data_IF_922493237702
#
_entry.id   IF_922493237702
#
_cell.length_a   1.000
_cell.length_b   1.000
_cell.length_c   1.000
_cell.angle_alpha   90.00
_cell.angle_beta   90.00
_cell.angle_gamma   90.00
#
_symmetry.space_group_name_H-M   'P 1'
#
loop_
_entity.id
_entity.type
_entity.pdbx_description
1 polymer ?
#
# COMPACT_ATOMS: atom_id res chain seq x y z
N UNK A 1 -28.90 3.85 -10.73
CA UNK A 1 -27.39 3.64 -10.80
C UNK A 1 -27.33 5.47 -10.51
N UNK A 2 -27.15 6.51 -11.23
CA UNK A 2 -27.22 8.13 -11.02
C UNK A 2 -27.30 8.86 -10.13
N UNK A 3 -28.45 8.13 -9.37
CA UNK A 3 -28.57 8.84 -8.06
C UNK A 3 -27.81 8.28 -6.90
N UNK A 4 -27.29 6.88 -7.00
CA UNK A 4 -26.30 6.30 -5.93
C UNK A 4 -24.95 7.06 -6.37
N UNK A 5 -24.72 7.42 -7.83
CA UNK A 5 -23.47 7.76 -7.73
C UNK A 5 -22.93 9.27 -7.23
N UNK A 6 -24.39 10.03 -7.61
CA UNK A 6 -24.67 11.61 -6.68
C UNK A 6 -24.36 11.49 -5.10
N UNK A 7 -25.44 10.58 -4.67
CA UNK A 7 -25.29 10.39 -3.03
C UNK A 7 -23.87 10.10 -2.75
N UNK A 8 -23.32 8.98 -3.54
CA UNK A 8 -21.88 8.85 -3.08
C UNK A 8 -20.69 10.06 -3.27
N UNK A 9 -20.88 10.70 -4.55
CA UNK A 9 -20.40 12.12 -4.30
C UNK A 9 -20.46 13.15 -3.66
N UNK A 10 -22.01 13.28 -3.33
CA UNK A 10 -22.30 14.21 -1.94
C UNK A 10 -21.84 14.33 -0.63
N UNK A 11 -21.54 12.63 -0.23
CA UNK A 11 -20.86 11.90 0.95
C UNK A 11 -19.15 12.75 0.80
N UNK A 12 -18.75 12.15 0.01
CA UNK A 12 -17.46 12.82 -0.33
C UNK A 12 -17.54 14.15 0.01
N UNK A 13 -18.32 14.73 -0.70
CA UNK A 13 -17.90 16.61 -0.81
C UNK A 13 -18.20 16.51 0.94
N UNK A 14 -19.13 16.00 1.59
CA UNK A 14 -19.55 16.49 3.06
C UNK A 14 -18.44 16.09 3.90
N UNK A 15 -17.46 15.36 3.96
CA UNK A 15 -16.04 15.39 4.94
C UNK A 15 -14.91 16.37 4.76
N UNK A 16 -15.50 17.10 3.55
CA UNK A 16 -14.29 18.27 3.81
C UNK A 16 -14.89 19.80 5.06
N UNK A 17 -15.16 19.58 5.81
CA UNK A 17 -15.20 20.57 6.89
C UNK A 17 -14.48 20.32 7.68
N UNK A 18 -13.42 19.22 7.86
CA UNK A 18 -12.12 19.60 8.62
C UNK A 18 -11.27 19.36 8.32
N UNK A 19 -10.39 21.07 8.42
CA UNK A 19 -9.34 21.17 7.24
C UNK A 19 -8.53 20.55 7.29
N UNK A 20 -7.91 20.24 6.07
CA UNK A 20 -6.80 19.60 5.66
C UNK A 20 -6.10 18.55 6.15
N UNK A 21 -7.08 17.42 6.70
CA UNK A 21 -6.83 16.60 7.87
C UNK A 21 -6.76 15.08 7.00
N UNK A 22 -7.43 15.32 5.61
CA UNK A 22 -7.40 13.72 4.80
C UNK A 22 -6.63 14.10 3.54
N UNK A 23 -6.03 13.08 2.98
CA UNK A 23 -5.46 12.78 1.51
C UNK A 23 -6.08 11.84 0.89
N UNK A 24 -6.37 11.77 -0.29
CA UNK A 24 -6.91 10.68 -1.37
C UNK A 24 -6.50 11.13 -2.90
N UNK A 25 -5.82 9.75 -3.47
CA UNK A 25 -4.88 9.97 -4.65
C UNK A 25 -4.60 8.63 -4.71
N UNK A 26 -3.48 8.66 -6.01
CA UNK A 26 -2.94 7.61 -6.17
C UNK A 26 -1.52 7.17 -5.98
N UNK A 27 -1.04 5.99 -5.94
CA UNK A 27 0.15 5.12 -5.97
C UNK A 27 0.41 4.99 -6.84
N UNK A 28 1.55 4.86 -7.56
CA UNK A 28 2.20 4.60 -8.83
C UNK A 28 3.80 3.69 -8.50
N UNK A 29 4.23 3.03 -9.41
CA UNK A 29 5.82 2.09 -8.61
C UNK A 29 5.57 0.56 -8.82
N UNK A 30 6.09 -0.27 -8.07
CA UNK A 30 6.07 -1.82 -7.65
C UNK A 30 4.52 -2.12 -7.57
N UNK A 31 3.94 -0.96 -6.88
CA UNK A 31 2.27 -1.45 -7.20
C UNK A 31 1.43 -0.15 -7.12
N UNK A 32 0.35 -0.39 -8.22
CA UNK A 32 -0.32 0.70 -8.59
C UNK A 32 -1.77 0.83 -7.83
N UNK A 33 -2.17 2.08 -7.46
CA UNK A 33 -3.30 2.14 -7.02
C UNK A 33 -3.90 3.24 -6.11
N UNK A 34 -5.18 2.93 -5.13
CA UNK A 34 -5.54 4.14 -4.66
C UNK A 34 -4.57 4.58 -2.85
N UNK A 35 -4.94 5.08 -2.64
CA UNK A 35 -4.45 5.78 -1.25
C UNK A 35 -5.23 7.01 -0.43
N UNK A 36 -5.60 6.19 0.14
CA UNK A 36 -6.39 7.40 1.32
C UNK A 36 -5.24 7.67 2.19
N UNK A 37 -5.16 8.76 2.98
CA UNK A 37 -3.77 9.07 4.26
C UNK A 37 -5.24 10.23 5.05
N UNK A 38 -4.89 9.61 6.10
CA UNK A 38 -5.64 10.57 7.74
C UNK A 38 -4.70 10.93 8.23
N UNK A 39 -4.53 12.57 8.08
CA UNK A 39 -3.69 12.93 9.24
C UNK A 39 -4.24 13.30 10.90
N UNK A 40 -3.69 12.66 11.83
CA UNK A 40 -4.31 12.20 13.34
C UNK A 40 -3.69 13.44 14.25
N UNK A 41 -2.78 13.84 13.66
CA UNK A 41 -2.27 15.23 14.78
C UNK A 41 -1.01 15.37 13.45
N UNK A 42 0.00 16.63 13.96
CA UNK A 42 1.45 16.94 12.91
C UNK A 42 2.21 16.10 12.96
N UNK A 43 2.27 14.98 14.01
CA UNK A 43 3.56 13.70 14.07
C UNK A 43 2.82 12.22 13.52
N UNK A 44 1.31 11.90 13.11
CA UNK A 44 1.08 11.14 13.19
C UNK A 44 -0.11 10.84 11.63
N UNK A 45 -0.09 9.58 11.25
CA UNK A 45 -1.10 9.23 9.89
C UNK A 45 -1.36 7.96 10.09
N UNK A 46 -2.66 7.66 8.97
CA UNK A 46 -2.95 6.38 9.04
C UNK A 46 -3.13 6.46 7.65
N UNK A 47 -2.56 5.44 6.86
CA UNK A 47 -2.35 5.44 5.22
C UNK A 47 -3.09 4.20 5.02
N UNK A 48 -4.17 4.30 4.36
CA UNK A 48 -4.30 2.93 3.43
C UNK A 48 -4.42 3.16 1.90
N UNK A 49 -3.65 1.53 1.14
CA UNK A 49 -3.39 1.76 -0.11
C UNK A 49 -4.49 0.71 -0.24
N UNK A 50 -5.67 0.82 -1.74
CA UNK A 50 -5.69 -0.25 -2.33
C UNK A 50 -4.28 -0.66 -3.41
N UNK A 51 -4.01 -1.41 -3.87
CA UNK A 51 -2.84 -1.70 -4.84
C UNK A 51 -2.97 -2.98 -5.58
N UNK A 52 -2.72 -2.61 -7.00
CA UNK A 52 -2.42 -3.89 -7.16
C UNK A 52 -0.98 -3.81 -8.17
N UNK A 53 -0.18 -5.25 -8.54
CA UNK A 53 1.01 -5.06 -8.78
C UNK A 53 1.50 -6.55 -9.80
N UNK A 54 2.41 -6.21 -10.53
CA UNK A 54 2.98 -7.50 -11.17
C UNK A 54 4.14 -7.35 -10.84
N UNK A 55 5.07 -7.94 -10.33
CA UNK A 55 6.31 -7.62 -9.96
C UNK A 55 7.00 -9.07 -9.74
N UNK A 56 8.08 -9.33 -9.79
CA UNK A 56 9.22 -10.77 -9.63
C UNK A 56 9.47 -10.42 -8.33
N UNK A 57 9.10 -11.73 -7.55
CA UNK A 57 9.22 -11.85 -5.95
C UNK A 57 9.87 -13.10 -5.45
N UNK A 58 10.72 -13.13 -4.67
CA UNK A 58 10.85 -14.36 -4.12
C UNK A 58 10.21 -15.19 -3.15
N UNK A 59 10.09 -16.27 -3.24
CA UNK A 59 9.12 -16.82 -2.58
C UNK A 59 9.91 -18.12 -1.91
N UNK A 60 9.57 -18.36 -0.60
CA UNK A 60 10.60 -19.52 0.31
C UNK A 60 9.75 -20.62 0.88
N UNK A 61 9.88 -21.57 0.40
CA UNK A 61 9.27 -22.69 0.49
C UNK A 61 10.05 -23.47 1.93
N UNK A 62 9.67 -23.67 3.47
CA UNK A 62 10.46 -24.45 4.52
C UNK A 62 9.68 -25.80 3.64
N UNK A 63 10.73 -26.18 3.46
CA UNK A 63 10.39 -28.31 2.76
C UNK A 63 11.66 -28.50 3.75
N UNK A 64 10.95 -29.49 4.99
CA UNK A 64 11.67 -30.22 5.95
C UNK A 64 13.35 -30.45 6.11
N UNK A 65 14.11 -29.53 5.49
CA UNK A 65 15.69 -29.55 5.53
C UNK A 65 16.30 -28.50 4.38
N UNK A 66 15.76 -28.29 3.33
CA UNK A 66 16.30 -27.45 2.51
C UNK A 66 15.53 -25.95 2.08
N UNK A 67 16.08 -25.27 2.18
CA UNK A 67 15.04 -23.82 1.64
C UNK A 67 15.19 -23.46 0.37
N UNK A 68 14.19 -23.80 0.00
CA UNK A 68 14.23 -23.60 -2.02
C UNK A 68 13.81 -22.15 -2.07
N UNK A 69 14.59 -20.96 -2.82
CA UNK A 69 14.17 -19.97 -2.88
C UNK A 69 13.92 -19.58 -4.65
N UNK A 70 12.83 -19.68 -4.77
CA UNK A 70 12.57 -19.52 -6.71
C UNK A 70 11.99 -17.70 -6.71
N UNK A 71 12.46 -17.22 -7.91
CA UNK A 71 11.96 -16.17 -8.56
C UNK A 71 10.60 -16.30 -9.16
N UNK A 72 9.57 -15.90 -8.72
CA UNK A 72 8.73 -16.12 -9.74
C UNK A 72 8.06 -14.80 -10.01
N UNK A 73 7.09 -14.31 -11.31
CA UNK A 73 6.32 -13.63 -11.77
C UNK A 73 5.00 -13.26 -11.30
N UNK A 74 4.36 -12.57 -10.39
CA UNK A 74 3.02 -12.88 -9.61
C UNK A 74 2.12 -11.28 -9.88
N UNK A 75 1.42 -11.57 -9.88
CA UNK A 75 0.05 -10.69 -10.09
C UNK A 75 -0.01 -10.38 -8.26
N UNK A 76 -0.63 -9.34 -7.46
CA UNK A 76 -0.40 -9.20 -6.55
C UNK A 76 -1.60 -7.75 -6.44
N UNK A 77 -2.88 -8.59 -5.31
CA UNK A 77 -3.14 -7.78 -5.13
C UNK A 77 -3.31 -7.13 -3.72
N UNK A 78 -3.31 -6.09 -2.78
CA UNK A 78 -3.22 -6.04 -1.26
C UNK A 78 -3.75 -4.96 -0.77
N UNK A 79 -4.45 -4.97 0.21
CA UNK A 79 -4.74 -3.84 0.98
C UNK A 79 -3.79 -3.64 1.96
N UNK A 80 -3.31 -2.19 2.27
CA UNK A 80 -2.28 -2.10 3.51
C UNK A 80 -2.92 -1.03 4.49
N UNK A 81 -2.70 -1.44 5.74
CA UNK A 81 -3.13 -0.44 6.37
C UNK A 81 -1.94 0.41 6.92
N UNK A 82 -1.42 1.30 7.01
CA UNK A 82 0.09 1.68 7.81
C UNK A 82 -0.15 2.84 8.51
N UNK A 83 0.85 2.92 9.94
CA UNK A 83 0.91 4.12 10.94
C UNK A 83 1.87 4.50 10.60
N UNK A 84 1.89 5.62 10.42
CA UNK A 84 3.13 6.87 10.22
C UNK A 84 3.43 7.85 10.91
N UNK A 85 4.83 7.96 11.12
CA UNK A 85 5.05 8.69 12.16
C UNK A 85 5.65 10.13 11.02
N UNK A 86 5.37 11.11 10.86
CA UNK A 86 5.50 12.44 9.65
C UNK A 86 6.70 13.04 10.66
N UNK A 87 7.88 13.43 10.21
CA UNK A 87 8.64 14.71 10.75
C UNK A 87 8.52 15.89 9.42
N UNK A 88 8.18 16.90 9.76
CA UNK A 88 8.15 18.33 9.00
C UNK A 88 9.89 18.45 8.94
N UNK A 89 10.36 19.21 7.62
CA UNK A 89 11.82 19.02 7.77
C UNK A 89 11.97 20.94 7.29
N UNK A 90 11.02 21.11 6.02
CA UNK A 90 10.89 22.23 5.80
C UNK A 90 9.96 23.05 4.87
N UNK A 91 9.25 23.89 4.95
CA UNK A 91 8.19 24.44 4.10
C UNK A 91 7.41 23.60 3.14
N UNK A 92 6.67 22.19 3.96
CA UNK A 92 5.94 21.64 3.28
C UNK A 92 6.76 20.10 2.61
N UNK A 93 7.92 20.41 2.55
CA UNK A 93 8.79 18.99 2.84
C UNK A 93 9.02 18.57 3.97
N UNK A 94 8.42 16.98 4.35
CA UNK A 94 8.19 15.95 5.44
C UNK A 94 8.85 14.64 4.82
N UNK A 95 9.68 14.19 5.70
CA UNK A 95 9.83 12.60 6.28
C UNK A 95 8.93 12.00 6.86
N UNK A 96 8.45 10.64 6.64
CA UNK A 96 7.65 9.58 6.92
C UNK A 96 8.62 8.25 7.13
N UNK A 97 8.40 7.79 8.27
CA UNK A 97 8.68 6.31 8.92
C UNK A 97 7.28 5.33 9.27
N UNK A 98 6.91 4.30 8.97
CA UNK A 98 6.22 3.62 9.56
C UNK A 98 5.80 2.23 9.11
N UNK A 99 5.07 1.33 9.27
CA UNK A 99 4.43 0.40 8.47
C UNK A 99 3.30 -0.32 9.22
N UNK A 100 2.95 -1.25 9.11
CA UNK A 100 1.37 -1.73 8.99
C UNK A 100 1.14 -3.25 8.43
N UNK A 101 -0.35 -3.92 8.80
CA UNK A 101 -0.70 -4.80 8.40
C UNK A 101 -0.52 -4.94 6.42
N UNK A 102 -0.73 -5.77 5.85
CA UNK A 102 -1.09 -6.10 4.49
C UNK A 102 -1.80 -7.57 4.43
N UNK A 103 -3.14 -7.60 3.52
CA UNK A 103 -3.87 -8.62 3.80
C UNK A 103 -4.08 -8.34 1.64
N UNK A 104 -4.37 -9.99 1.12
CA UNK A 104 -5.00 -9.80 -0.22
C UNK A 104 -4.51 -11.10 -0.73
N UNK A 105 -4.03 -11.07 -2.25
CA UNK A 105 -4.17 -12.63 -2.94
C UNK A 105 -3.10 -12.46 -3.91
N UNK A 106 -2.25 -13.43 -4.06
CA UNK A 106 -0.82 -13.65 -5.17
C UNK A 106 -1.27 -14.35 -6.33
N UNK A 107 -1.40 -14.61 -6.88
CA UNK A 107 -1.81 -15.42 -8.40
C UNK A 107 -0.20 -15.05 -9.37
N UNK A 108 0.70 -16.59 -8.81
CA UNK A 108 1.64 -16.94 -10.13
C UNK A 108 1.37 -17.08 -11.68
N UNK A 109 2.28 -16.39 -12.56
CA UNK A 109 1.91 -16.07 -13.89
C UNK A 109 2.76 -16.82 -14.73
N UNK A 110 3.15 -17.49 -15.73
CA UNK A 110 2.19 -17.37 -17.06
C UNK A 110 0.97 -18.48 -16.58
N UNK A 111 1.36 -19.47 -15.92
CA UNK A 111 0.84 -20.86 -16.38
C UNK A 111 0.29 -21.78 -15.08
N UNK A 112 0.29 -20.95 -13.86
CA UNK A 112 -0.64 -21.39 -13.05
C UNK A 112 -1.88 -21.14 -12.42
N UNK A 113 -2.89 -21.26 -12.11
CA UNK A 113 -4.31 -20.67 -12.10
C UNK A 113 -3.83 -20.81 -10.37
N UNK A 114 -2.97 -21.21 -9.70
CA UNK A 114 -2.69 -21.40 -8.47
C UNK A 114 -2.77 -19.84 -7.82
N UNK A 115 -3.85 -19.64 -6.87
CA UNK A 115 -3.98 -18.19 -5.94
C UNK A 115 -3.88 -18.42 -4.40
N UNK A 116 -2.88 -17.54 -4.00
CA UNK A 116 -2.57 -17.78 -2.62
C UNK A 116 -3.10 -16.58 -1.94
N UNK A 117 -3.63 -16.55 -0.89
CA UNK A 117 -4.39 -15.75 0.21
C UNK A 117 -2.70 -15.43 0.73
N UNK A 118 -2.87 -13.67 0.79
CA UNK A 118 -2.01 -12.90 1.09
C UNK A 118 -2.34 -12.61 2.70
N UNK A 119 -1.20 -12.65 3.39
CA UNK A 119 -1.47 -11.90 5.31
C UNK A 119 0.20 -11.44 5.74
N UNK A 120 0.22 -10.49 5.64
CA UNK A 120 1.76 -9.95 6.30
C UNK A 120 1.49 -8.29 6.89
N UNK A 121 3.34 -7.80 6.80
CA UNK A 121 3.23 -6.77 6.76
C UNK A 121 4.32 -5.67 6.31
N UNK A 122 4.07 -4.72 6.80
CA UNK A 122 5.54 -3.93 5.51
C UNK A 122 5.65 -2.98 6.25
N UNK A 123 6.81 -2.37 6.03
CA UNK A 123 7.50 -1.24 6.56
C UNK A 123 7.17 0.21 5.33
N UNK A 124 7.53 1.21 5.94
CA UNK A 124 7.36 2.24 4.58
C UNK A 124 7.95 3.40 5.28
N UNK A 125 8.80 3.80 4.54
CA UNK A 125 10.01 4.84 4.70
C UNK A 125 9.85 6.22 3.41
N UNK A 126 9.77 7.15 3.77
CA UNK A 126 9.78 7.97 2.70
C UNK A 126 10.17 9.32 3.05
N UNK A 127 9.58 10.12 1.52
CA UNK A 127 10.11 11.70 2.05
C UNK A 127 8.31 12.15 1.46
N UNK A 128 8.07 13.30 1.52
CA UNK A 128 6.78 13.96 0.69
C UNK A 128 6.89 15.52 0.73
N UNK A 129 6.11 16.18 -0.08
CA UNK A 129 6.13 17.76 -0.58
C UNK A 129 4.72 18.27 -0.58
N UNK A 130 4.15 18.81 0.31
CA UNK A 130 2.95 19.29 0.51
C UNK A 130 2.99 20.84 0.01
N UNK A 131 2.35 21.04 -1.52
CA UNK A 131 2.20 22.42 -2.04
C UNK A 131 1.59 23.10 -0.96
N UNK A 132 2.17 24.44 -0.91
CA UNK A 132 1.92 25.33 -0.39
C UNK A 132 0.69 26.03 -0.93
N UNK A 133 0.54 26.51 -2.43
CA UNK A 133 -0.52 27.21 -3.16
C UNK A 133 -1.64 26.22 -3.65
N UNK A 134 -1.49 24.96 -3.68
CA UNK A 134 -2.48 23.66 -3.59
C UNK A 134 -2.75 22.77 -3.17
N UNK A 135 -4.11 22.17 -3.08
CA UNK A 135 -4.53 20.82 -1.73
C UNK A 135 -3.51 19.54 -2.53
N UNK A 136 -2.28 19.95 -2.81
CA UNK A 136 -2.18 18.58 -3.79
C UNK A 136 -0.50 18.32 -2.68
N UNK A 137 -0.50 17.22 -2.30
CA UNK A 137 0.92 15.85 -1.71
C UNK A 137 1.35 14.98 -2.46
N UNK A 138 2.47 15.28 -2.92
CA UNK A 138 3.57 14.31 -3.86
C UNK A 138 4.51 13.32 -2.44
N UNK A 139 4.64 12.31 -2.44
CA UNK A 139 5.43 11.79 -2.11
C UNK A 139 6.08 10.50 -2.55
N UNK A 140 7.25 9.84 -2.25
CA UNK A 140 8.02 8.66 -2.49
C UNK A 140 8.56 7.94 -1.51
N UNK A 141 8.32 6.75 -1.70
CA UNK A 141 8.15 5.77 -0.53
C UNK A 141 9.15 4.39 -0.88
N UNK A 142 9.76 3.47 0.04
CA UNK A 142 9.90 2.40 0.21
C UNK A 142 9.43 1.27 0.80
N UNK A 143 8.69 0.56 0.39
CA UNK A 143 7.89 -0.28 0.91
C UNK A 143 8.80 -2.06 1.34
N UNK A 144 9.09 -2.51 1.85
CA UNK A 144 10.12 -3.47 2.20
C UNK A 144 8.61 -4.17 2.99
N UNK A 145 8.43 -5.61 2.61
CA UNK A 145 7.15 -6.13 2.77
C UNK A 145 7.70 -8.18 3.42
N UNK A 146 7.08 -8.79 4.04
CA UNK A 146 7.26 -9.83 4.44
C UNK A 146 5.87 -10.40 4.83
N UNK A 147 4.86 -11.33 4.10
CA UNK A 147 4.39 -12.37 4.20
C UNK A 147 4.18 -13.36 4.13
N UNK A 148 2.90 -14.09 4.66
CA UNK A 148 2.48 -15.39 4.48
C UNK A 148 1.46 -15.61 3.05
N UNK A 149 2.08 -16.97 2.48
CA UNK A 149 1.35 -17.01 1.45
C UNK A 149 0.58 -18.21 1.99
N UNK A 150 -0.51 -18.30 1.95
CA UNK A 150 -1.75 -19.17 2.43
C UNK A 150 -2.43 -19.91 0.76
N UNK A 151 -2.50 -21.41 0.87
CA UNK A 151 -2.96 -21.97 0.24
C UNK A 151 -3.76 -23.00 0.55
N UNK A 152 -4.94 -22.52 0.38
CA UNK A 152 -5.99 -24.05 0.94
C UNK A 152 -5.93 -25.45 0.56
N UNK A 153 -5.76 -24.97 -0.92
CA UNK A 153 -5.90 -26.45 -1.66
C UNK A 153 -4.62 -27.67 -1.73
N UNK A 154 -3.60 -26.86 -1.05
CA UNK A 154 -2.60 -27.63 -0.83
C UNK A 154 -1.56 -27.82 0.17
N UNK A 155 -2.48 -27.05 1.14
CA UNK A 155 -2.34 -26.99 2.60
C UNK A 155 -0.65 -26.49 3.12
N UNK A 156 -0.12 -25.63 1.74
CA UNK A 156 1.02 -24.84 1.90
C UNK A 156 1.06 -23.61 2.72
N UNK A 157 1.81 -23.27 3.71
CA UNK A 157 2.33 -21.59 3.96
C UNK A 157 3.29 -22.15 3.45
N UNK A 158 3.79 -20.46 2.25
CA UNK A 158 5.12 -20.27 1.65
C UNK A 158 5.13 -18.54 2.14
N UNK A 159 6.18 -18.69 2.08
CA UNK A 159 6.73 -17.38 2.61
C UNK A 159 7.29 -16.31 1.26
N UNK A 160 7.10 -15.17 1.62
CA UNK A 160 6.86 -14.17 0.30
C UNK A 160 7.74 -12.95 1.25
N UNK A 161 9.42 -12.07 0.32
CA UNK A 161 9.72 -10.70 0.77
C UNK A 161 9.76 -10.10 -0.22
N UNK A 162 9.21 -9.20 -0.39
CA UNK A 162 8.82 -7.94 -1.62
C UNK A 162 9.53 -6.32 -1.19
N UNK A 163 10.18 -6.09 -2.09
CA UNK A 163 10.06 -4.12 -1.98
C UNK A 163 9.47 -3.81 -2.73
N UNK A 164 9.66 -2.61 -3.06
CA UNK A 164 9.17 -1.51 -4.17
C UNK A 164 9.35 -0.73 -3.66
N UNK A 165 9.26 0.78 -4.86
CA UNK A 165 9.18 2.03 -4.58
C UNK A 165 7.88 2.68 -4.93
N UNK A 166 7.25 3.85 -4.39
CA UNK A 166 6.10 4.25 -5.12
C UNK A 166 6.14 5.34 -5.20
N UNK A 167 5.72 6.24 -6.07
CA UNK A 167 5.02 7.80 -5.80
C UNK A 167 3.91 7.71 -5.98
N UNK A 168 4.04 8.84 -4.86
CA UNK A 168 1.85 9.07 -4.46
C UNK A 168 2.21 10.22 -4.66
N UNK A 169 0.70 10.36 -5.46
CA UNK A 169 0.04 11.34 -5.70
C UNK A 169 -1.11 11.90 -4.84
N UNK A 170 -1.74 12.83 -4.08
CA UNK A 170 -2.88 13.10 -3.33
C UNK A 170 -3.37 14.22 -3.37
N UNK A 171 -4.47 14.30 -3.16
CA UNK A 171 -5.73 15.76 -3.17
C UNK A 171 -5.39 15.60 -1.66
N UNK A 172 -5.30 16.85 -1.17
CA UNK A 172 -5.50 17.17 0.66
C UNK A 172 -6.68 17.84 0.60
N UNK A 173 -8.03 17.55 1.66
CA UNK A 173 -9.37 17.93 2.14
C UNK A 173 -10.07 17.89 3.32
#
# INVERSE_FOLDING_TARGET
>A
MKKFLLCAFALLLSVGIFAQANEFGLVVGGMNGLSYKRIMNEKFAIQTDLAIGFQRTSIMENAYSDYALWNVDVFDFALNANFLYNKELSNGLYAFIGGGPNVGFVQELPHSPISFGKFGANAMLGAGYKISNLPLTFSLDFRPGYAFLLNYKYEAILHMFDWHLALGVRYCF
#
